data_IF_834264871505
#
_entry.id   IF_834264871505
#
_cell.length_a   1.000
_cell.length_b   1.000
_cell.length_c   1.000
_cell.angle_alpha   90.00
_cell.angle_beta   90.00
_cell.angle_gamma   90.00
#
_symmetry.space_group_name_H-M   'P 1'
#
loop_
_entity.id
_entity.type
_entity.pdbx_description
1 polymer ?
#
# COMPACT_ATOMS: atom_id res chain seq x y z
N UNK A 1 -1.30 -63.66 -41.49
CA UNK A 1 -2.42 -63.00 -42.28
C UNK A 1 -3.37 -62.95 -41.47
N UNK A 2 -4.14 -61.57 -41.59
CA UNK A 2 -5.40 -60.76 -41.27
C UNK A 2 -5.05 -59.56 -41.09
N UNK A 3 -5.43 -58.71 -41.61
CA UNK A 3 -5.38 -57.03 -42.43
C UNK A 3 -6.77 -56.70 -41.99
N UNK A 4 -6.88 -55.56 -41.35
CA UNK A 4 -7.69 -55.04 -40.80
C UNK A 4 -7.84 -53.76 -41.21
N UNK A 5 -8.57 -53.44 -42.17
CA UNK A 5 -8.67 -52.13 -43.34
C UNK A 5 -9.23 -50.96 -41.91
N UNK A 6 -9.37 -49.61 -42.28
CA UNK A 6 -9.71 -48.64 -41.83
C UNK A 6 -10.83 -48.15 -42.93
N UNK A 7 -11.96 -47.71 -42.52
CA UNK A 7 -13.03 -47.28 -43.48
C UNK A 7 -12.97 -45.80 -43.63
N UNK A 8 -12.39 -45.10 -43.81
CA UNK A 8 -12.61 -43.88 -44.28
C UNK A 8 -13.76 -43.33 -44.30
N UNK A 9 -14.67 -42.37 -43.09
CA UNK A 9 -15.92 -42.19 -43.67
C UNK A 9 -16.20 -40.34 -42.84
N UNK A 10 -16.07 -39.84 -44.12
CA UNK A 10 -16.25 -38.23 -43.77
C UNK A 10 -17.15 -37.34 -42.81
N UNK A 11 -17.42 -36.75 -42.19
CA UNK A 11 -18.12 -35.23 -41.98
C UNK A 11 -18.12 -34.81 -40.38
N UNK A 12 -17.05 -33.74 -40.53
CA UNK A 12 -17.45 -32.24 -41.25
C UNK A 12 -18.08 -31.49 -39.97
N UNK A 13 -17.55 -30.22 -39.40
CA UNK A 13 -17.98 -29.25 -38.64
C UNK A 13 -18.35 -29.79 -36.87
N UNK A 14 -17.38 -29.02 -36.42
CA UNK A 14 -16.90 -28.24 -35.24
C UNK A 14 -16.21 -27.37 -34.76
N UNK A 15 -16.11 -26.44 -35.61
CA UNK A 15 -15.16 -25.32 -35.58
C UNK A 15 -15.66 -23.74 -34.66
N UNK A 16 -15.44 -24.57 -33.32
CA UNK A 16 -15.86 -23.62 -32.31
C UNK A 16 -15.04 -23.27 -31.45
N UNK A 17 -14.52 -21.97 -32.30
CA UNK A 17 -13.53 -21.61 -31.30
C UNK A 17 -13.01 -21.56 -29.53
N UNK A 18 -11.88 -22.10 -29.31
CA UNK A 18 -11.09 -21.67 -27.93
C UNK A 18 -11.33 -20.41 -27.59
N UNK A 19 -12.32 -19.67 -26.70
CA UNK A 19 -12.56 -18.90 -25.77
C UNK A 19 -12.91 -19.18 -24.53
N UNK A 20 -12.21 -19.92 -23.31
CA UNK A 20 -12.39 -20.37 -22.24
C UNK A 20 -12.58 -18.70 -21.74
N UNK A 21 -13.38 -18.01 -21.44
CA UNK A 21 -13.31 -16.68 -20.84
C UNK A 21 -12.55 -16.98 -19.50
N UNK A 22 -11.53 -15.94 -20.17
CA UNK A 22 -10.74 -15.54 -19.12
C UNK A 22 -11.57 -14.62 -17.61
N UNK A 23 -12.00 -15.03 -16.71
CA UNK A 23 -12.67 -14.50 -15.57
C UNK A 23 -12.34 -13.08 -15.35
N UNK A 24 -12.34 -12.04 -16.75
CA UNK A 24 -11.63 -10.83 -15.51
C UNK A 24 -11.60 -10.60 -14.53
N UNK A 25 -10.89 -10.54 -14.10
CA UNK A 25 -10.60 -9.78 -12.57
C UNK A 25 -10.76 -8.97 -13.28
N UNK A 26 -12.30 -8.31 -12.62
CA UNK A 26 -12.96 -6.92 -12.22
C UNK A 26 -11.69 -6.61 -11.14
N UNK A 27 -10.40 -6.38 -11.23
CA UNK A 27 -9.83 -5.07 -10.56
C UNK A 27 -10.36 -3.67 -10.88
N UNK A 28 -11.37 -3.58 -10.17
CA UNK A 28 -12.08 -2.50 -9.91
C UNK A 28 -10.90 -1.54 -9.39
N UNK A 29 -10.58 -1.06 -10.91
CA UNK A 29 -9.23 0.57 -10.74
C UNK A 29 -10.24 1.46 -10.05
N UNK A 30 -9.94 1.47 -8.65
CA UNK A 30 -10.47 2.37 -7.82
C UNK A 30 -9.54 3.40 -8.25
N UNK A 31 -9.53 4.28 -9.10
CA UNK A 31 -9.09 5.66 -9.54
C UNK A 31 -9.83 6.22 -8.51
N UNK A 32 -9.60 6.93 -7.36
CA UNK A 32 -10.62 7.84 -6.64
C UNK A 32 -9.82 8.85 -6.05
N UNK A 33 -9.46 10.14 -7.05
CA UNK A 33 -9.11 11.15 -6.70
C UNK A 33 -8.72 11.65 -5.27
N UNK A 34 -7.42 11.90 -6.02
CA UNK A 34 -6.62 12.94 -5.20
C UNK A 34 -6.75 13.40 -3.53
N UNK A 35 -7.01 12.54 -2.22
CA UNK A 35 -7.85 12.33 -0.91
C UNK A 35 -7.12 11.58 -0.05
N UNK A 36 -6.25 12.15 0.45
CA UNK A 36 -5.55 11.03 2.03
C UNK A 36 -7.06 10.56 1.92
N UNK A 37 -6.75 9.09 1.81
CA UNK A 37 -8.07 8.16 2.35
C UNK A 37 -7.33 8.31 3.81
N UNK A 38 -8.40 8.47 4.64
CA UNK A 38 -8.32 8.88 6.02
C UNK A 38 -8.73 6.74 6.62
N UNK A 39 -7.98 6.40 7.33
CA UNK A 39 -8.24 5.18 7.08
C UNK A 39 -9.08 4.37 8.62
N UNK A 40 -8.97 5.86 9.44
CA UNK A 40 -9.84 5.31 10.75
C UNK A 40 -10.10 6.58 11.59
N UNK A 41 -11.02 6.46 12.39
CA UNK A 41 -11.02 7.62 13.57
C UNK A 41 -10.09 6.64 14.49
N UNK A 42 -10.32 7.94 15.75
CA UNK A 42 -9.26 7.00 17.13
C UNK A 42 -10.30 5.94 17.81
N UNK A 43 -11.55 6.54 17.71
CA UNK A 43 -11.93 5.09 18.22
C UNK A 43 -11.72 3.51 18.20
N UNK A 44 -10.58 3.56 16.90
CA UNK A 44 -10.65 2.30 16.19
C UNK A 44 -9.17 1.93 16.53
N UNK A 45 -8.28 2.65 17.68
CA UNK A 45 -6.86 2.54 17.58
C UNK A 45 -6.32 0.80 18.64
N UNK A 46 -7.17 0.18 19.20
CA UNK A 46 -6.78 -0.68 19.92
C UNK A 46 -6.26 -1.51 19.39
N UNK A 47 -5.87 -1.75 17.59
CA UNK A 47 -5.22 -2.12 16.81
C UNK A 47 -3.70 -1.95 16.26
N UNK A 48 -3.73 -0.27 16.63
CA UNK A 48 -2.76 0.58 16.39
C UNK A 48 -1.65 0.62 17.43
N UNK A 49 -0.07 0.43 17.68
CA UNK A 49 0.93 0.37 18.04
C UNK A 49 1.72 2.18 17.84
N UNK A 50 1.69 3.11 18.82
CA UNK A 50 2.20 4.14 18.46
C UNK A 50 3.94 3.44 18.52
N UNK A 51 4.80 3.99 17.37
CA UNK A 51 6.28 3.70 16.82
C UNK A 51 7.01 4.52 17.26
N UNK A 52 6.07 5.79 17.19
CA UNK A 52 7.28 7.73 17.27
C UNK A 52 6.09 8.36 17.52
N UNK A 53 6.60 9.63 18.16
CA UNK A 53 5.76 10.61 18.63
C UNK A 53 6.59 11.98 18.25
N UNK A 54 6.75 12.24 17.19
CA UNK A 54 7.77 13.28 16.28
C UNK A 54 6.82 14.39 16.35
N UNK A 55 6.93 15.21 15.19
CA UNK A 55 6.17 16.06 14.30
C UNK A 55 5.23 15.58 13.86
N UNK A 56 4.69 14.43 13.12
CA UNK A 56 3.46 13.57 13.14
C UNK A 56 4.28 11.89 14.15
N UNK A 57 2.89 11.91 14.61
CA UNK A 57 2.81 10.19 15.31
C UNK A 57 2.18 9.20 14.13
N UNK A 58 3.24 8.17 14.56
CA UNK A 58 3.97 7.08 13.82
C UNK A 58 3.08 5.60 14.32
N UNK A 59 2.25 5.49 14.00
CA UNK A 59 1.73 3.53 14.18
C UNK A 59 1.78 2.64 13.34
N UNK A 60 2.19 1.55 13.68
CA UNK A 60 2.68 0.41 13.47
C UNK A 60 0.92 -0.11 13.57
N UNK A 61 0.78 -1.17 12.20
CA UNK A 61 -0.62 -1.73 12.85
C UNK A 61 -0.18 -3.82 12.07
N UNK A 62 -0.15 -4.43 12.77
CA UNK A 62 -0.31 -5.92 12.35
C UNK A 62 -1.36 -6.23 11.48
N UNK A 63 -1.32 -6.97 10.73
CA UNK A 63 -2.67 -7.82 10.22
C UNK A 63 -1.91 -9.73 9.63
N UNK A 64 -2.41 -9.95 10.32
CA UNK A 64 -2.55 -11.73 9.71
C UNK A 64 -2.28 -11.89 8.04
N UNK A 65 -1.10 -12.12 7.18
CA UNK A 65 -0.59 -12.83 6.27
C UNK A 65 -1.88 -13.71 5.62
N UNK A 66 -1.90 -13.32 4.44
CA UNK A 66 -2.53 -14.69 3.62
C UNK A 66 -1.83 -15.63 2.65
N UNK A 67 -2.37 -16.79 2.76
CA UNK A 67 -1.58 -17.35 2.17
C UNK A 67 -0.42 -17.20 1.57
N UNK A 68 -0.57 -16.71 0.44
CA UNK A 68 0.99 -15.72 -0.28
C UNK A 68 1.69 -15.55 0.47
N UNK A 69 1.63 -15.24 1.81
CA UNK A 69 2.65 -15.02 2.14
C UNK A 69 2.98 -15.38 3.82
N UNK A 70 2.83 -17.42 3.44
CA UNK A 70 2.25 -18.15 4.59
C UNK A 70 2.00 -17.89 6.04
N UNK A 71 1.25 -17.00 6.02
CA UNK A 71 0.31 -16.14 7.22
C UNK A 71 1.14 -15.32 8.02
N UNK A 72 2.74 -15.57 7.38
CA UNK A 72 3.52 -14.42 8.15
C UNK A 72 2.95 -13.02 8.38
N UNK A 73 3.20 -12.15 9.56
CA UNK A 73 2.07 -11.02 9.59
C UNK A 73 2.71 -10.02 8.75
N UNK A 74 1.30 -8.94 8.29
CA UNK A 74 2.13 -7.85 7.26
C UNK A 74 1.87 -6.81 8.35
N UNK A 75 3.14 -6.25 8.60
CA UNK A 75 3.03 -4.72 9.12
C UNK A 75 2.57 -3.11 8.12
N UNK A 76 2.15 -2.53 8.52
CA UNK A 76 1.72 -1.55 7.81
C UNK A 76 1.91 -0.49 8.61
N UNK A 77 2.17 0.68 8.12
CA UNK A 77 2.55 2.06 9.13
C UNK A 77 1.24 3.30 8.49
N UNK A 78 1.13 4.17 9.61
CA UNK A 78 0.10 4.80 9.54
C UNK A 78 0.35 6.06 10.44
N UNK A 79 0.15 6.89 9.69
CA UNK A 79 0.16 8.36 10.73
C UNK A 79 -0.82 9.43 10.98
N UNK A 80 -0.68 10.28 12.23
CA UNK A 80 -1.54 11.57 12.41
C UNK A 80 -0.39 12.75 12.94
N UNK A 81 -1.27 14.26 12.50
CA UNK A 81 -0.80 15.27 12.92
C UNK A 81 -0.43 15.54 14.28
N UNK A 82 -2.04 15.35 15.02
CA UNK A 82 -1.82 15.34 16.20
C UNK A 82 -2.44 14.01 16.95
N UNK A 83 -2.45 13.74 18.16
CA UNK A 83 -3.35 12.97 18.96
C UNK A 83 -4.64 13.01 19.07
N UNK A 84 -5.39 12.34 18.87
CA UNK A 84 -7.09 12.37 18.34
C UNK A 84 -7.35 12.76 16.91
N UNK A 85 -6.57 13.05 15.94
CA UNK A 85 -6.93 13.27 14.65
C UNK A 85 -7.22 12.33 13.78
N UNK A 86 -7.54 12.34 12.30
CA UNK A 86 -7.36 11.30 11.83
C UNK A 86 -6.26 10.72 11.04
N UNK A 87 -6.41 9.14 10.79
CA UNK A 87 -4.77 8.40 10.95
C UNK A 87 -5.15 8.26 9.40
N UNK A 88 -3.73 8.40 8.76
CA UNK A 88 -3.44 8.32 6.95
C UNK A 88 -2.82 7.27 6.90
N UNK A 89 -2.65 5.95 5.75
CA UNK A 89 -1.43 5.60 5.04
C UNK A 89 -0.22 6.24 5.34
N UNK A 90 0.95 5.66 5.64
CA UNK A 90 2.38 6.40 5.94
C UNK A 90 3.24 6.31 5.18
N UNK A 91 2.37 6.89 3.72
CA UNK A 91 3.18 6.77 1.78
C UNK A 91 3.04 8.39 1.46
N UNK A 92 4.05 8.62 0.36
CA UNK A 92 4.52 9.67 0.06
C UNK A 92 3.37 10.80 -0.30
N UNK A 93 2.64 10.09 -1.30
CA UNK A 93 1.56 10.48 -1.37
C UNK A 93 0.55 11.37 -0.72
N UNK A 94 0.02 10.59 0.46
CA UNK A 94 -0.62 11.13 1.43
C UNK A 94 -0.29 12.59 2.80
N UNK A 95 1.31 12.07 2.36
CA UNK A 95 2.39 13.14 3.04
C UNK A 95 2.13 14.41 2.24
N UNK A 96 2.54 14.48 1.19
CA UNK A 96 2.74 15.20 -0.24
C UNK A 96 0.96 16.19 -0.14
N UNK A 97 0.09 14.97 -0.15
CA UNK A 97 -1.37 15.67 0.04
C UNK A 97 -1.79 16.33 1.05
N UNK A 98 -1.10 15.95 2.48
CA UNK A 98 -1.11 16.61 3.69
C UNK A 98 -0.29 17.86 3.80
N UNK A 99 0.74 18.10 3.52
CA UNK A 99 1.88 19.06 3.43
C UNK A 99 1.76 20.20 2.41
N UNK A 100 0.49 20.21 1.53
CA UNK A 100 0.68 20.83 0.00
C UNK A 100 0.70 22.23 0.08
N UNK A 101 1.58 22.66 -0.83
CA UNK A 101 2.28 24.39 -1.04
C UNK A 101 3.14 24.61 0.48
N UNK A 102 4.01 23.80 1.31
CA UNK A 102 4.71 24.53 2.64
C UNK A 102 6.03 23.70 2.00
N UNK A 103 6.87 23.94 3.10
CA UNK A 103 8.51 23.90 3.00
C UNK A 103 8.80 22.34 3.58
N UNK A 104 7.78 21.94 4.23
CA UNK A 104 7.43 20.69 4.14
C UNK A 104 7.18 19.43 2.78
N UNK A 105 6.52 20.39 2.02
CA UNK A 105 5.92 19.14 0.57
C UNK A 105 7.85 19.35 -0.01
N UNK A 106 8.27 20.39 0.17
CA UNK A 106 9.97 20.56 -0.62
C UNK A 106 10.67 19.61 -0.08
N UNK A 107 10.62 19.52 1.17
CA UNK A 107 11.45 18.80 2.00
C UNK A 107 11.07 17.14 1.70
N UNK A 108 9.98 16.79 1.73
CA UNK A 108 9.67 15.26 1.40
C UNK A 108 9.50 15.06 -0.26
N UNK A 109 9.60 15.60 -0.90
CA UNK A 109 10.34 15.62 -2.78
C UNK A 109 11.31 15.12 -2.75
N UNK A 110 12.21 16.45 -1.88
CA UNK A 110 13.50 16.10 -2.11
C UNK A 110 14.69 15.26 -1.65
N UNK A 111 13.81 14.43 -0.58
CA UNK A 111 14.59 13.35 0.92
C UNK A 111 13.94 12.32 0.54
N UNK A 112 12.95 12.11 -0.26
CA UNK A 112 12.24 10.95 0.10
C UNK A 112 12.02 10.08 -1.46
N UNK A 113 12.38 9.29 -2.02
CA UNK A 113 11.87 8.76 -3.52
C UNK A 113 11.26 7.65 -3.25
N UNK A 114 11.12 6.83 -2.20
CA UNK A 114 10.00 5.82 -2.41
C UNK A 114 9.41 6.16 -1.05
N UNK A 115 8.26 5.12 -0.68
CA UNK A 115 7.51 4.87 0.57
C UNK A 115 8.20 4.09 1.66
N UNK A 116 9.02 3.11 1.54
CA UNK A 116 9.97 2.39 2.23
C UNK A 116 10.90 3.31 2.69
N UNK A 117 11.14 4.79 2.30
CA UNK A 117 12.43 5.43 3.12
C UNK A 117 11.87 6.08 3.93
N UNK A 118 10.46 6.20 4.15
CA UNK A 118 9.55 6.67 5.03
C UNK A 118 9.40 6.10 6.81
N UNK A 119 9.75 4.90 6.54
CA UNK A 119 9.73 3.83 8.14
C UNK A 119 11.40 3.55 8.15
N UNK A 120 11.98 3.83 7.56
CA UNK A 120 13.65 3.66 7.87
C UNK A 120 13.72 4.82 9.79
N UNK A 121 13.84 3.69 10.75
CA UNK A 121 14.09 4.09 11.73
C UNK A 121 15.80 4.59 11.84
N UNK A 122 15.91 6.17 12.36
CA UNK A 122 17.25 6.45 12.85
C UNK A 122 17.68 6.47 13.93
N UNK A 123 18.67 5.64 14.21
CA UNK A 123 19.32 5.71 16.03
C UNK A 123 19.97 6.37 16.27
N UNK A 124 20.58 7.07 15.41
CA UNK A 124 21.43 8.50 16.39
C UNK A 124 20.35 9.42 16.98
N UNK A 125 19.22 9.71 16.49
CA UNK A 125 18.04 10.47 16.52
C UNK A 125 16.67 9.95 17.41
N UNK A 126 17.03 8.52 17.34
CA UNK A 126 15.49 7.90 17.99
C UNK A 126 14.20 8.20 17.63
N UNK A 127 14.47 8.24 16.35
CA UNK A 127 12.74 8.68 15.29
C UNK A 127 13.02 8.29 13.93
N UNK A 128 11.73 8.14 13.40
CA UNK A 128 12.13 7.96 11.88
C UNK A 128 12.59 8.80 11.02
N UNK A 129 13.17 8.17 10.24
CA UNK A 129 13.47 9.85 9.44
C UNK A 129 12.97 10.74 8.82
N UNK A 130 11.43 10.14 8.45
CA UNK A 130 10.32 11.58 8.01
C UNK A 130 9.94 12.44 9.35
N UNK A 131 10.05 12.06 10.65
CA UNK A 131 10.43 12.55 12.09
C UNK A 131 11.01 13.83 11.88
N UNK A 132 12.22 13.08 12.16
CA UNK A 132 13.38 13.74 12.21
C UNK A 132 13.81 14.99 10.83
N UNK A 133 13.12 14.91 9.46
CA UNK A 133 13.53 15.63 8.57
C UNK A 133 12.45 16.87 8.79
N UNK A 134 10.82 16.25 9.58
CA UNK A 134 9.89 17.20 9.55
C UNK A 134 9.79 18.10 11.08
N UNK A 135 10.90 17.88 11.68
CA UNK A 135 11.62 18.53 12.60
C UNK A 135 12.30 19.61 12.17
N UNK A 136 12.80 19.58 11.06
CA UNK A 136 14.06 20.19 11.01
C UNK A 136 13.42 21.79 10.48
N UNK A 137 12.07 21.91 10.06
CA UNK A 137 11.25 22.74 9.33
C UNK A 137 11.07 23.48 10.24
N UNK A 138 10.47 22.85 11.68
CA UNK A 138 9.40 23.80 12.64
C UNK A 138 10.91 24.86 13.61
N UNK A 139 11.55 24.59 13.27
CA UNK A 139 13.24 25.30 13.64
C UNK A 139 13.56 26.49 13.07
N UNK A 140 13.13 26.86 11.65
CA UNK A 140 14.09 27.68 10.99
C UNK A 140 13.00 28.77 10.51
#
# INVERSE_FOLDING_TARGET
MKTITFSITLLVLLFSKTLVQAHSFNANKILSNNTAIAVAQQHQLADYKVVDRGVIIIYERERPGGKLNLFKPVVTYYFSLKDSEKIYLLNLENLKNIYRDGKAFDLIDGNFRTDNDLFFYDPYHHQYRINYYLSKINHS
#
